data_IF_250255132680
#
_entry.id   IF_250255132680
#
_cell.length_a   1.000
_cell.length_b   1.000
_cell.length_c   1.000
_cell.angle_alpha   90.00
_cell.angle_beta   90.00
_cell.angle_gamma   90.00
#
_symmetry.space_group_name_H-M   'P 1'
#
loop_
_entity.id
_entity.type
_entity.pdbx_description
1 polymer ?
#
# COMPACT_ATOMS: atom_id res chain seq x y z
N UNK A 1 13.49 -34.24 -55.48
CA UNK A 1 12.66 -34.39 -54.23
C UNK A 1 13.52 -34.07 -53.31
N UNK A 2 13.23 -32.69 -52.47
CA UNK A 2 13.97 -32.13 -51.64
C UNK A 2 15.23 -32.62 -50.75
N UNK A 3 16.06 -32.23 -50.59
CA UNK A 3 16.71 -31.71 -49.62
C UNK A 3 17.39 -30.30 -48.41
N UNK A 4 16.77 -30.53 -47.35
CA UNK A 4 16.31 -29.34 -46.41
C UNK A 4 17.74 -28.59 -46.16
N UNK A 5 17.63 -27.35 -46.72
CA UNK A 5 18.40 -26.58 -45.81
C UNK A 5 18.67 -26.33 -44.91
N UNK A 6 19.98 -26.99 -43.70
CA UNK A 6 20.08 -26.76 -42.50
C UNK A 6 20.97 -25.12 -42.70
N UNK A 7 21.17 -24.23 -42.41
CA UNK A 7 21.65 -22.83 -41.58
C UNK A 7 22.21 -23.29 -40.50
N UNK A 8 23.09 -23.44 -40.52
CA UNK A 8 23.99 -23.65 -39.15
C UNK A 8 24.40 -21.92 -38.89
N UNK A 9 23.93 -21.55 -37.78
CA UNK A 9 24.43 -19.83 -37.07
C UNK A 9 25.82 -20.05 -35.85
N UNK A 10 26.74 -19.57 -36.43
CA UNK A 10 27.60 -19.73 -35.36
C UNK A 10 27.47 -19.45 -34.17
N UNK A 11 28.07 -19.48 -33.11
CA UNK A 11 28.17 -19.50 -31.53
C UNK A 11 28.22 -17.69 -31.08
N UNK A 12 27.16 -16.82 -30.77
CA UNK A 12 27.46 -16.04 -30.63
C UNK A 12 27.73 -15.48 -28.49
N UNK A 13 28.62 -15.35 -28.05
CA UNK A 13 29.48 -15.28 -27.16
C UNK A 13 28.64 -14.00 -26.11
N UNK A 14 28.04 -14.61 -24.54
CA UNK A 14 27.81 -13.97 -24.18
C UNK A 14 28.71 -12.32 -23.73
N UNK A 15 27.45 -11.99 -23.15
CA UNK A 15 28.52 -10.03 -22.05
C UNK A 15 28.26 -10.53 -20.85
N UNK A 16 29.39 -10.63 -20.53
CA UNK A 16 29.41 -10.47 -18.81
C UNK A 16 29.28 -9.17 -18.29
N UNK A 17 28.13 -8.69 -17.79
CA UNK A 17 27.57 -7.92 -17.37
C UNK A 17 28.37 -7.58 -15.92
N UNK A 18 29.12 -6.77 -15.61
CA UNK A 18 29.34 -7.25 -14.02
C UNK A 18 28.01 -6.85 -13.19
N UNK A 19 27.44 -7.95 -12.68
CA UNK A 19 26.66 -7.62 -11.40
C UNK A 19 26.67 -6.83 -10.72
N UNK A 20 25.81 -5.71 -10.14
CA UNK A 20 26.23 -4.90 -8.87
C UNK A 20 25.35 -5.29 -7.94
N UNK A 21 26.19 -5.88 -6.79
CA UNK A 21 25.47 -6.75 -5.51
C UNK A 21 24.75 -5.59 -4.98
N UNK A 22 24.22 -4.40 -5.23
CA UNK A 22 23.51 -3.38 -4.37
C UNK A 22 21.72 -2.90 -4.44
N UNK A 23 21.70 -4.05 -5.81
CA UNK A 23 20.18 -4.02 -5.77
C UNK A 23 19.10 -4.96 -5.47
N UNK A 24 19.97 -6.43 -5.38
CA UNK A 24 19.37 -7.90 -4.94
C UNK A 24 19.41 -7.46 -3.16
N UNK A 25 20.06 -6.39 -2.32
CA UNK A 25 19.92 -6.64 -1.38
C UNK A 25 18.52 -5.72 -0.70
N UNK A 26 18.49 -4.70 -1.72
CA UNK A 26 17.45 -3.96 -1.79
C UNK A 26 15.81 -4.64 -2.05
N UNK A 27 15.53 -5.14 -2.70
CA UNK A 27 14.88 -6.85 -2.80
C UNK A 27 14.27 -7.27 -1.67
N UNK A 28 15.62 -7.97 -1.33
CA UNK A 28 15.65 -8.69 0.02
C UNK A 28 14.96 -8.29 1.10
N UNK A 29 15.81 -6.92 1.81
CA UNK A 29 15.17 -6.16 2.69
C UNK A 29 13.70 -5.89 2.59
N UNK A 30 12.76 -5.49 0.88
CA UNK A 30 11.45 -5.41 1.11
C UNK A 30 10.45 -6.56 1.42
N UNK A 31 11.41 -8.27 1.20
CA UNK A 31 10.99 -9.17 1.06
C UNK A 31 11.09 -9.39 3.19
N UNK A 32 11.89 -9.49 3.76
CA UNK A 32 12.25 -9.40 5.16
C UNK A 32 11.09 -9.00 5.96
N UNK A 33 10.98 -7.21 5.21
CA UNK A 33 10.00 -6.29 6.31
C UNK A 33 8.52 -6.94 6.00
N UNK A 34 8.30 -7.77 4.74
CA UNK A 34 6.98 -8.06 4.80
C UNK A 34 6.48 -9.81 5.50
N UNK A 35 7.54 -10.00 6.49
CA UNK A 35 7.49 -10.87 7.37
C UNK A 35 6.97 -10.70 9.29
N UNK A 36 7.17 -8.94 9.32
CA UNK A 36 6.60 -8.87 10.48
C UNK A 36 5.09 -8.91 11.03
N UNK A 37 4.95 -10.23 11.39
CA UNK A 37 3.66 -10.31 12.09
C UNK A 37 1.91 -9.89 11.77
N UNK A 38 1.45 -11.42 11.08
CA UNK A 38 0.22 -10.91 11.03
C UNK A 38 0.05 -12.16 12.36
N UNK A 39 -0.32 -11.38 13.40
CA UNK A 39 -0.57 -11.86 14.08
C UNK A 39 -2.27 -11.40 14.12
N UNK A 40 -3.07 -12.47 14.72
CA UNK A 40 -4.76 -12.74 14.24
C UNK A 40 -5.02 -11.08 15.01
N UNK A 41 -5.64 -9.79 14.36
CA UNK A 41 -5.90 -8.92 14.61
C UNK A 41 -7.39 -9.18 15.27
N UNK A 42 -7.44 -9.18 16.89
CA UNK A 42 -8.32 -10.10 17.83
C UNK A 42 -9.35 -8.85 18.18
N UNK A 43 -10.40 -8.84 17.44
CA UNK A 43 -11.65 -7.85 16.99
C UNK A 43 -12.56 -7.52 18.27
N UNK A 44 -11.91 -8.21 19.68
CA UNK A 44 -12.74 -7.99 20.54
C UNK A 44 -11.68 -6.93 21.40
N UNK A 45 -10.51 -7.02 20.66
CA UNK A 45 -9.50 -6.25 21.83
C UNK A 45 -10.29 -4.59 22.08
N UNK A 46 -10.11 -4.06 23.48
CA UNK A 46 -10.52 -2.84 23.64
C UNK A 46 -10.48 -2.21 23.05
N UNK A 47 -8.89 -2.00 22.17
CA UNK A 47 -8.74 -1.00 21.52
C UNK A 47 -9.27 -0.64 20.23
N UNK A 48 -9.65 -1.95 19.58
CA UNK A 48 -10.79 -1.78 18.36
C UNK A 48 -12.36 -1.63 19.19
N UNK A 49 -13.03 -1.81 19.88
CA UNK A 49 -13.83 -1.41 20.92
C UNK A 49 -13.70 0.12 21.24
N UNK A 50 -13.27 0.64 21.49
CA UNK A 50 -12.44 2.22 21.58
C UNK A 50 -12.73 3.00 19.90
N UNK A 51 -12.51 2.64 19.23
CA UNK A 51 -12.10 3.08 17.85
C UNK A 51 -13.76 2.76 17.01
N UNK A 52 -14.54 1.97 17.17
CA UNK A 52 -15.77 1.75 16.68
C UNK A 52 -16.22 2.83 17.82
N UNK A 53 -16.69 2.98 18.96
CA UNK A 53 -16.94 4.14 19.45
C UNK A 53 -17.21 5.47 19.34
N UNK A 54 -15.55 5.43 19.11
CA UNK A 54 -15.02 6.59 18.13
C UNK A 54 -15.70 7.05 16.83
N UNK A 55 -15.66 6.27 16.03
CA UNK A 55 -15.87 6.20 14.52
C UNK A 55 -17.62 6.48 14.88
N UNK A 56 -18.36 6.01 15.66
CA UNK A 56 -19.87 6.36 16.03
C UNK A 56 -20.18 7.10 16.37
N UNK A 57 -19.40 8.06 17.48
CA UNK A 57 -19.75 9.16 17.97
C UNK A 57 -19.36 10.35 17.17
N UNK A 58 -18.08 10.36 16.46
CA UNK A 58 -17.71 11.30 15.34
C UNK A 58 -18.79 11.13 14.10
N UNK A 59 -19.01 9.96 13.46
CA UNK A 59 -20.08 10.28 12.43
C UNK A 59 -21.31 10.94 13.16
N UNK A 60 -21.97 10.70 14.18
CA UNK A 60 -23.23 11.24 14.71
C UNK A 60 -22.89 12.96 14.81
N UNK A 61 -21.62 13.49 15.46
CA UNK A 61 -21.68 14.48 15.90
C UNK A 61 -21.50 15.40 14.75
N UNK A 62 -20.86 14.73 13.68
CA UNK A 62 -20.56 15.22 12.46
C UNK A 62 -21.86 15.71 11.87
N UNK A 63 -22.71 15.02 11.26
CA UNK A 63 -23.98 15.03 10.59
C UNK A 63 -25.15 16.32 11.63
N UNK A 64 -25.08 15.82 13.05
CA UNK A 64 -25.55 16.49 14.14
C UNK A 64 -25.16 18.15 13.63
N UNK A 65 -23.71 18.51 13.39
CA UNK A 65 -23.32 20.09 13.37
C UNK A 65 -23.06 20.30 11.46
N UNK A 66 -23.71 19.60 10.89
CA UNK A 66 -24.42 20.21 9.41
C UNK A 66 -22.86 19.71 8.64
N UNK A 67 -21.66 19.07 8.79
CA UNK A 67 -20.54 18.81 8.58
C UNK A 67 -20.72 17.63 7.27
N UNK A 68 -20.51 17.95 6.27
CA UNK A 68 -20.62 16.83 5.08
C UNK A 68 -18.73 15.93 5.04
N UNK A 69 -18.63 15.03 4.49
CA UNK A 69 -17.56 14.45 4.36
C UNK A 69 -16.23 14.94 4.15
N UNK A 70 -16.86 16.12 3.07
CA UNK A 70 -15.79 16.63 1.92
C UNK A 70 -15.39 18.11 3.43
N UNK A 71 -16.41 18.65 3.81
CA UNK A 71 -16.02 19.84 4.78
C UNK A 71 -15.37 19.50 5.72
N UNK A 72 -15.34 18.21 6.18
CA UNK A 72 -14.57 17.69 7.57
C UNK A 72 -12.82 17.28 6.98
N UNK A 73 -12.64 16.81 5.54
CA UNK A 73 -11.18 16.73 4.76
C UNK A 73 -11.01 18.08 4.83
N UNK A 74 -11.82 19.01 4.72
CA UNK A 74 -11.07 20.16 4.21
C UNK A 74 -10.79 21.02 5.55
N UNK A 75 -11.37 20.90 6.77
CA UNK A 75 -11.49 21.80 7.68
C UNK A 75 -10.24 21.07 8.53
N UNK A 76 -9.66 19.75 8.50
CA UNK A 76 -8.15 18.96 9.15
C UNK A 76 -7.13 19.96 8.22
N UNK A 77 -7.27 20.39 7.05
CA UNK A 77 -6.13 20.86 6.75
C UNK A 77 -5.30 22.07 7.77
N UNK A 78 -6.50 23.09 8.71
CA UNK A 78 -6.02 23.97 9.15
C UNK A 78 -5.29 23.08 10.79
N UNK A 79 -5.65 21.62 10.90
CA UNK A 79 -5.21 21.58 12.17
C UNK A 79 -3.91 20.49 12.06
N UNK A 80 -3.63 19.61 10.69
CA UNK A 80 -2.40 18.95 10.63
C UNK A 80 -2.10 19.58 9.25
N UNK A 81 -1.86 20.56 8.68
CA UNK A 81 -1.42 21.03 7.63
C UNK A 81 -1.57 20.10 5.91
N UNK A 82 -2.81 19.11 5.94
CA UNK A 82 -3.10 18.67 4.63
C UNK A 82 -4.41 17.98 5.36
N UNK A 83 -5.14 18.51 3.78
CA UNK A 83 -6.81 18.26 3.61
C UNK A 83 -6.73 16.66 3.55
N UNK A 84 -7.83 16.01 3.56
CA UNK A 84 -8.39 14.25 3.85
C UNK A 84 -9.21 14.27 2.62
N UNK A 85 -9.37 13.28 1.73
CA UNK A 85 -10.64 13.54 0.52
C UNK A 85 -11.57 12.67 1.72
N UNK A 86 -13.16 13.14 0.92
CA UNK A 86 -14.19 12.65 1.30
C UNK A 86 -14.20 11.20 1.43
N UNK A 87 -13.37 10.41 0.51
CA UNK A 87 -13.18 8.68 0.73
C UNK A 87 -12.83 8.21 1.53
N UNK A 88 -11.56 9.49 2.35
CA UNK A 88 -10.58 8.78 3.23
C UNK A 88 -11.06 8.94 4.59
N UNK A 89 -12.22 10.15 4.67
CA UNK A 89 -13.32 10.83 5.57
C UNK A 89 -14.21 9.32 5.56
N UNK A 90 -14.66 8.22 4.50
CA UNK A 90 -15.99 7.51 4.65
C UNK A 90 -15.32 6.31 5.27
N UNK A 91 -13.67 5.85 4.78
CA UNK A 91 -13.47 4.79 4.93
C UNK A 91 -12.99 4.47 6.58
N UNK A 92 -12.89 5.80 7.15
CA UNK A 92 -13.17 5.76 9.01
C UNK A 92 -13.87 5.81 9.46
#
# INVERSE_FOLDING_TARGET
PDHTLSHGFPPMHQPLLPEDPTAADFKQELRRKSKLVEEPIDMDSPEIRELEKFANEFKVRRIKLGYTQTNVGEALAAVHGSEFSQTTICRF
#
